data_IF_558418727047
#
_entry.id   IF_558418727047
#
_cell.length_a   1.000
_cell.length_b   1.000
_cell.length_c   1.000
_cell.angle_alpha   90.00
_cell.angle_beta   90.00
_cell.angle_gamma   90.00
#
_symmetry.space_group_name_H-M   'P 1'
#
loop_
_entity.id
_entity.type
_entity.pdbx_description
1 polymer ?
#
# COMPACT_ATOMS: atom_id res chain seq x y z
N UNK A 1 12.52 -12.20 9.45
CA UNK A 1 11.56 -11.90 8.53
C UNK A 1 10.65 -10.65 8.45
N UNK A 2 11.27 -9.64 7.82
CA UNK A 2 9.89 -8.82 7.64
C UNK A 2 9.15 -8.48 6.79
N UNK A 3 9.51 -8.88 5.71
CA UNK A 3 8.20 -9.23 4.36
C UNK A 3 7.03 -10.32 4.78
N UNK A 4 6.07 -9.18 4.01
CA UNK A 4 4.84 -10.20 4.86
C UNK A 4 3.42 -9.99 3.24
N UNK A 5 2.76 -10.65 2.83
CA UNK A 5 1.49 -10.75 2.21
C UNK A 5 0.48 -11.11 2.55
N UNK A 6 -1.03 -11.23 1.90
CA UNK A 6 -1.92 -10.98 2.72
C UNK A 6 -2.55 -11.27 1.28
N UNK A 7 -3.42 -12.37 0.99
CA UNK A 7 -4.43 -12.62 -0.32
C UNK A 7 -5.66 -13.38 0.23
N UNK A 8 -6.71 -12.76 0.05
CA UNK A 8 -8.32 -12.64 0.29
C UNK A 8 -9.45 -13.02 -1.25
N UNK A 9 -10.11 -13.88 -1.39
CA UNK A 9 -11.42 -13.85 -1.69
C UNK A 9 -12.46 -13.89 -1.55
N UNK A 10 -13.13 -12.78 -1.44
CA UNK A 10 -14.35 -12.46 -0.67
C UNK A 10 -15.83 -12.26 -2.12
N UNK A 11 -17.20 -12.28 -1.33
CA UNK A 11 -17.86 -12.03 -2.17
C UNK A 11 -18.57 -10.67 -1.60
N UNK A 12 -18.86 -9.66 -2.07
CA UNK A 12 -19.18 -8.25 -1.53
C UNK A 12 -20.76 -8.07 -2.55
N UNK A 13 -21.98 -8.21 -1.93
CA UNK A 13 -23.18 -7.40 -3.02
C UNK A 13 -23.46 -8.75 -4.38
N UNK A 14 -22.51 -9.79 -3.93
CA UNK A 14 -22.15 -10.60 -5.33
C UNK A 14 -21.60 -10.49 -6.48
N UNK A 15 -20.23 -9.56 -5.93
CA UNK A 15 -19.78 -9.24 -6.70
C UNK A 15 -18.50 -9.99 -6.20
N UNK A 16 -17.65 -11.02 -6.82
CA UNK A 16 -16.30 -11.24 -6.27
C UNK A 16 -15.33 -10.25 -6.40
N UNK A 17 -14.51 -10.45 -5.14
CA UNK A 17 -13.27 -9.63 -4.64
C UNK A 17 -12.24 -10.12 -4.75
N UNK A 18 -11.26 -9.91 -5.27
CA UNK A 18 -9.95 -9.91 -5.22
C UNK A 18 -9.16 -9.35 -4.37
N UNK A 19 -8.76 -9.61 -3.40
CA UNK A 19 -7.57 -8.65 -2.61
C UNK A 19 -6.04 -8.86 -2.39
N UNK A 20 -4.80 -8.47 -2.76
CA UNK A 20 -3.56 -9.29 -3.20
C UNK A 20 -2.75 -8.28 -2.40
N UNK A 21 -1.94 -8.37 -1.64
CA UNK A 21 -0.89 -7.38 -0.91
C UNK A 21 0.50 -7.84 -0.43
N UNK A 22 1.62 -7.00 -1.34
CA UNK A 22 2.85 -7.43 -0.17
C UNK A 22 3.08 -6.10 -0.02
N UNK A 23 3.92 -6.18 1.60
CA UNK A 23 4.41 -5.71 2.25
C UNK A 23 5.98 -5.29 2.96
N UNK A 24 6.55 -4.86 2.55
CA UNK A 24 8.03 -4.74 3.01
C UNK A 24 8.50 -4.56 3.91
N UNK A 25 8.69 -4.73 5.28
CA UNK A 25 8.64 -4.20 6.28
C UNK A 25 10.39 -3.57 6.43
N UNK A 26 10.05 -2.66 6.90
CA UNK A 26 12.08 -2.18 7.57
C UNK A 26 12.00 -1.66 8.62
N UNK A 27 13.16 -1.79 9.32
CA UNK A 27 13.49 -1.39 11.27
C UNK A 27 13.25 -2.47 12.01
N UNK A 28 12.04 -3.12 11.41
CA UNK A 28 10.94 -4.46 12.35
C UNK A 28 9.79 -5.03 11.36
N UNK A 29 9.56 -6.15 11.98
CA UNK A 29 8.70 -6.45 10.98
C UNK A 29 7.05 -6.35 11.62
N UNK A 30 6.71 -4.96 12.72
CA UNK A 30 5.84 -4.60 13.51
C UNK A 30 4.61 -4.27 12.45
N UNK A 31 5.37 -2.95 11.37
CA UNK A 31 3.86 -2.63 10.39
C UNK A 31 3.89 -2.81 9.57
N UNK A 32 4.59 -3.87 8.92
CA UNK A 32 4.03 -4.88 8.03
C UNK A 32 3.28 -6.00 8.28
N UNK A 33 2.93 -6.27 9.34
CA UNK A 33 2.31 -7.55 9.67
C UNK A 33 1.36 -7.02 10.29
N UNK A 34 1.48 -5.27 10.64
CA UNK A 34 0.06 -4.63 11.28
C UNK A 34 -0.82 -4.37 9.74
N UNK A 35 0.08 -4.11 9.05
CA UNK A 35 -1.04 -3.44 7.60
C UNK A 35 -1.20 -5.04 6.75
N UNK A 36 -0.93 -6.06 7.14
CA UNK A 36 -1.67 -6.97 6.77
C UNK A 36 -2.61 -7.93 7.13
N UNK A 37 -2.84 -7.29 8.31
CA UNK A 37 -3.89 -8.15 9.39
C UNK A 37 -5.05 -7.16 8.96
N UNK A 38 -5.03 -5.82 8.93
CA UNK A 38 -6.09 -4.42 9.26
C UNK A 38 -5.95 -3.76 7.62
N UNK A 39 -5.27 -3.89 6.52
CA UNK A 39 -5.70 -2.89 5.57
C UNK A 39 -6.83 -3.49 4.81
N UNK A 40 -6.86 -4.96 4.04
CA UNK A 40 -8.17 -4.83 3.91
C UNK A 40 -9.53 -5.11 4.70
N UNK A 41 -9.45 -5.25 5.87
CA UNK A 41 -10.15 -4.85 6.81
C UNK A 41 -11.17 -3.95 7.19
N UNK A 42 -10.01 -2.48 6.80
CA UNK A 42 -10.63 -1.31 6.60
C UNK A 42 -11.28 -1.28 5.10
N UNK A 43 -10.63 -1.39 4.08
CA UNK A 43 -11.26 -1.42 2.99
C UNK A 43 -12.43 -1.76 3.01
N UNK A 44 -12.75 -3.48 3.58
CA UNK A 44 -13.91 -4.09 2.93
C UNK A 44 -15.36 -3.58 4.00
N UNK A 45 -15.00 -2.85 4.79
CA UNK A 45 -15.76 -1.66 5.89
C UNK A 45 -16.17 -0.46 5.57
N UNK A 46 -15.03 -0.26 4.51
CA UNK A 46 -15.20 0.96 4.25
C UNK A 46 -16.98 1.43 3.45
N UNK A 47 -17.45 2.42 3.56
CA UNK A 47 -18.98 2.97 3.04
C UNK A 47 -19.10 2.89 1.56
N UNK A 48 -18.00 2.93 1.21
CA UNK A 48 -17.24 3.81 -0.35
C UNK A 48 -16.82 2.64 -0.99
N UNK A 49 -16.54 1.45 -0.28
CA UNK A 49 -16.01 0.18 -0.98
C UNK A 49 -16.31 -0.18 -2.59
N UNK A 50 -17.55 -0.47 -2.72
CA UNK A 50 -18.65 -0.69 -3.68
C UNK A 50 -18.91 0.67 -4.80
N UNK A 51 -19.21 1.47 -4.02
CA UNK A 51 -19.51 2.61 -4.96
C UNK A 51 -18.60 3.76 -5.20
N UNK A 52 -17.45 3.89 -4.72
CA UNK A 52 -15.87 4.16 -5.18
C UNK A 52 -15.08 3.77 -4.25
N UNK A 53 -14.51 2.50 -5.22
CA UNK A 53 -13.57 1.87 -4.65
C UNK A 53 -11.83 2.74 -4.58
N UNK A 54 -11.92 3.80 -5.14
CA UNK A 54 -10.49 4.53 -4.89
C UNK A 54 -10.32 5.70 -3.83
N UNK A 55 -11.63 5.54 -3.50
CA UNK A 55 -11.70 6.67 -2.39
C UNK A 55 -11.86 5.62 -1.19
N UNK A 56 -12.36 4.21 -1.32
CA UNK A 56 -12.34 3.42 -0.11
C UNK A 56 -11.04 3.10 0.00
N UNK A 57 -10.12 2.84 -1.38
CA UNK A 57 -8.32 2.60 -0.69
C UNK A 57 -7.65 3.51 -0.27
N UNK A 58 -7.83 5.03 -0.41
CA UNK A 58 -6.94 5.94 0.23
C UNK A 58 -7.74 6.29 1.51
N UNK A 59 -8.24 6.29 1.48
CA UNK A 59 -9.27 6.22 3.07
C UNK A 59 -8.53 5.20 4.01
N UNK A 60 -8.71 4.23 3.30
CA UNK A 60 -8.24 3.09 4.13
C UNK A 60 -6.99 2.90 4.47
N UNK A 61 -5.96 3.49 3.58
CA UNK A 61 -4.64 3.45 4.17
C UNK A 61 -4.41 4.61 5.00
N UNK A 62 -4.67 5.64 4.84
CA UNK A 62 -4.99 6.70 5.85
C UNK A 62 -5.30 6.17 7.53
N UNK A 63 -6.05 5.57 7.20
CA UNK A 63 -6.87 5.01 8.76
C UNK A 63 -6.11 4.14 8.96
N UNK A 64 -5.23 3.20 8.40
CA UNK A 64 -4.55 2.21 8.86
C UNK A 64 -3.08 3.06 9.09
N UNK A 65 -2.77 3.75 8.79
CA UNK A 65 -1.91 4.16 9.01
C UNK A 65 -1.82 4.82 10.65
N UNK A 66 -2.83 5.94 10.62
CA UNK A 66 -3.45 6.54 11.55
C UNK A 66 -3.48 6.06 12.92
N UNK A 67 -4.29 4.69 13.05
CA UNK A 67 -4.76 3.86 13.62
C UNK A 67 -3.43 3.06 14.25
N UNK A 68 -2.32 2.33 13.30
CA UNK A 68 -1.07 2.14 14.23
C UNK A 68 -0.41 2.90 14.92
N UNK A 69 -0.28 4.56 14.05
CA UNK A 69 0.37 4.86 15.29
C UNK A 69 -0.06 5.92 16.29
N UNK A 70 -1.57 5.78 16.50
CA UNK A 70 -2.67 5.95 17.58
C UNK A 70 -1.81 4.45 18.74
N UNK A 71 -2.15 3.83 18.03
CA UNK A 71 -1.93 2.28 18.78
C UNK A 71 -0.39 2.27 19.39
N UNK A 72 0.32 2.43 18.83
CA UNK A 72 2.26 2.16 18.89
C UNK A 72 2.74 3.40 19.53
N UNK A 73 2.55 2.82 21.32
CA UNK A 73 3.30 4.16 21.96
C UNK A 73 5.08 3.81 22.26
N UNK A 74 5.45 2.90 21.60
CA UNK A 74 7.22 2.46 21.31
C UNK A 74 8.10 3.34 20.69
N UNK A 75 7.83 4.33 19.65
CA UNK A 75 8.53 5.07 18.89
C UNK A 75 9.40 4.82 18.36
N UNK A 76 9.12 3.16 17.80
CA UNK A 76 10.01 2.95 16.95
C UNK A 76 9.92 2.98 15.51
N UNK A 77 11.03 3.14 15.30
CA UNK A 77 11.49 3.82 13.80
C UNK A 77 11.56 2.58 12.76
N UNK A 78 10.51 2.04 13.24
CA UNK A 78 9.92 0.72 11.77
C UNK A 78 8.85 1.15 10.76
N UNK A 79 8.90 0.63 9.49
CA UNK A 79 7.98 0.77 8.51
C UNK A 79 7.67 -0.17 7.42
N UNK A 80 7.01 0.19 6.43
CA UNK A 80 6.58 -1.05 5.45
C UNK A 80 6.35 -0.49 4.34
N UNK A 81 6.70 -1.00 3.12
CA UNK A 81 5.92 -0.26 2.07
C UNK A 81 4.60 -1.43 1.65
N UNK A 82 3.63 -1.24 0.91
CA UNK A 82 2.30 -1.47 0.78
C UNK A 82 1.98 -1.71 -0.86
N UNK A 83 2.05 -2.45 -1.40
CA UNK A 83 1.96 -2.79 -3.03
C UNK A 83 0.40 -3.71 -2.95
N UNK A 84 -0.93 -2.90 -3.22
CA UNK A 84 -2.28 -3.96 -3.24
C UNK A 84 -2.59 -4.01 -4.17
N UNK A 85 -3.24 -4.53 -4.76
CA UNK A 85 -4.30 -5.15 -6.12
C UNK A 85 -5.26 -5.79 -5.59
N UNK A 86 -6.28 -4.86 -6.11
CA UNK A 86 -7.87 -5.14 -5.71
C UNK A 86 -8.70 -5.15 -7.02
N UNK A 87 -9.18 -6.77 -6.96
CA UNK A 87 -10.21 -7.23 -8.10
C UNK A 87 -11.64 -6.69 -7.87
N UNK A 88 -12.19 -5.99 -8.51
CA UNK A 88 -13.98 -5.77 -8.01
C UNK A 88 -14.65 -5.89 -9.51
N UNK A 89 -15.37 -7.24 -9.26
CA UNK A 89 -15.72 -7.62 -10.17
C UNK A 89 -14.55 -7.77 -11.56
N UNK A 90 -14.90 -6.76 -12.29
CA UNK A 90 -13.56 -7.00 -13.67
C UNK A 90 -12.71 -5.65 -13.64
N UNK A 91 -12.77 -4.91 -12.46
CA UNK A 91 -12.20 -3.55 -12.65
C UNK A 91 -10.76 -3.94 -11.48
N UNK A 92 -9.78 -3.68 -11.77
CA UNK A 92 -8.32 -4.03 -10.82
C UNK A 92 -7.87 -2.82 -10.49
N UNK A 93 -7.52 -2.50 -9.51
CA UNK A 93 -7.13 -1.06 -8.81
C UNK A 93 -5.97 -1.71 -7.96
N UNK A 94 -5.14 -0.97 -8.42
CA UNK A 94 -3.51 -0.88 -8.21
C UNK A 94 -3.58 0.45 -7.14
N UNK A 95 -2.34 0.15 -5.95
CA UNK A 95 -2.19 1.20 -4.80
C UNK A 95 -0.71 0.71 -4.47
N UNK A 96 -0.24 1.54 -4.48
CA UNK A 96 1.11 1.30 -3.96
C UNK A 96 2.06 2.71 -3.27
N UNK A 97 2.43 2.19 -2.29
CA UNK A 97 3.09 3.29 -1.10
C UNK A 97 4.57 2.52 -0.86
N UNK A 98 5.99 3.44 -1.12
CA UNK A 98 7.14 2.86 -0.89
C UNK A 98 7.70 2.39 -2.55
N UNK A 99 8.69 1.14 -2.33
CA UNK A 99 9.42 1.05 -3.86
C UNK A 99 9.29 -0.55 -3.74
N UNK A 100 8.13 -1.09 -3.17
CA UNK A 100 7.63 -2.75 -4.26
C UNK A 100 6.83 -1.99 -5.64
N UNK A 101 6.39 -3.24 -6.25
CA UNK A 101 6.04 -2.80 -7.48
C UNK A 101 4.80 -4.12 -7.99
N UNK A 102 4.16 -3.47 -8.57
CA UNK A 102 2.96 -3.85 -9.15
C UNK A 102 3.00 -4.22 -10.49
N UNK A 103 2.85 -5.56 -11.17
CA UNK A 103 2.75 -5.42 -13.17
C UNK A 103 1.79 -6.56 -13.28
N UNK A 104 1.30 -6.15 -14.11
CA UNK A 104 0.14 -7.11 -14.88
C UNK A 104 0.98 -7.57 -16.54
N UNK A 105 0.64 -8.48 -16.71
CA UNK A 105 1.24 -9.22 -18.07
C UNK A 105 -0.06 -8.95 -19.13
N UNK A 106 0.10 -8.35 -20.17
CA UNK A 106 -0.59 -7.85 -21.02
C UNK A 106 -0.03 -8.47 -22.76
N UNK A 107 -0.88 -9.82 -22.96
CA UNK A 107 -0.45 -10.44 -24.13
C UNK A 107 1.02 -10.79 -24.54
N UNK A 108 1.47 -11.45 -23.29
CA UNK A 108 3.30 -11.49 -22.92
C UNK A 108 3.88 -10.67 -22.99
N UNK A 109 3.32 -9.18 -22.47
CA UNK A 109 4.06 -8.33 -22.28
C UNK A 109 3.94 -7.88 -20.85
N UNK A 110 5.09 -7.31 -20.10
CA UNK A 110 4.77 -6.87 -18.38
C UNK A 110 4.32 -5.48 -18.78
N UNK A 111 3.39 -4.74 -18.25
CA UNK A 111 3.39 -3.78 -17.87
C UNK A 111 3.46 -3.04 -16.32
N UNK A 112 4.09 -2.46 -16.45
CA UNK A 112 3.66 -1.62 -14.67
C UNK A 112 2.70 -1.23 -14.82
N UNK A 113 2.20 -1.20 -13.50
CA UNK A 113 0.88 -0.68 -12.71
C UNK A 113 1.14 -0.23 -11.71
N UNK A 114 2.03 0.26 -11.19
CA UNK A 114 2.34 1.00 -9.84
C UNK A 114 4.16 1.80 -10.00
N UNK A 115 4.03 2.64 -9.55
CA UNK A 115 5.19 3.47 -9.62
C UNK A 115 5.72 3.47 -8.26
N UNK A 116 7.47 3.08 -8.59
CA UNK A 116 8.05 3.07 -7.07
C UNK A 116 8.51 4.46 -6.36
N UNK A 117 7.91 4.85 -5.49
CA UNK A 117 8.08 5.85 -4.96
C UNK A 117 9.81 5.79 -4.36
N UNK A 118 10.90 6.73 -5.02
CA UNK A 118 12.18 6.90 -5.06
C UNK A 118 12.58 8.27 -4.35
N UNK A 119 13.24 8.67 -3.51
CA UNK A 119 13.38 10.13 -2.67
C UNK A 119 14.13 11.16 -3.83
N UNK A 120 15.11 10.21 -5.13
CA UNK A 120 15.44 10.94 -6.58
C UNK A 120 14.59 11.46 -7.19
N UNK A 121 13.23 10.79 -7.25
CA UNK A 121 12.43 11.07 -8.13
C UNK A 121 11.51 12.56 -8.25
N UNK A 122 11.53 13.57 -9.18
CA UNK A 122 11.26 14.87 -9.12
C UNK A 122 10.20 15.54 -8.35
N UNK A 123 8.86 14.27 -7.65
CA UNK A 123 7.46 14.65 -7.59
C UNK A 123 7.87 14.19 -5.59
N UNK A 124 8.39 12.97 -5.66
CA UNK A 124 9.14 12.82 -4.33
C UNK A 124 10.45 13.87 -3.39
N UNK A 125 11.03 14.12 -4.08
CA UNK A 125 12.02 15.15 -3.68
C UNK A 125 11.51 16.59 -3.30
N UNK A 126 10.40 17.26 -4.32
CA UNK A 126 9.99 18.33 -3.90
C UNK A 126 9.14 18.25 -3.35
N UNK A 127 8.51 17.12 -2.50
CA UNK A 127 8.15 17.03 -1.83
C UNK A 127 8.46 17.02 -0.10
N UNK A 128 9.89 16.31 0.15
CA UNK A 128 10.68 16.08 0.96
C UNK A 128 11.13 17.56 1.11
N UNK A 129 11.54 18.23 0.31
CA UNK A 129 12.41 19.41 0.34
C UNK A 129 11.14 20.51 0.86
N UNK A 130 9.94 20.21 0.20
CA UNK A 130 8.69 21.31 0.59
C UNK A 130 8.29 21.21 2.54
N UNK A 131 8.23 19.75 3.16
CA UNK A 131 8.55 19.26 4.06
C UNK A 131 9.73 19.95 5.02
N UNK A 132 11.02 20.79 4.57
CA UNK A 132 12.33 20.63 4.78
C UNK A 132 12.93 19.78 5.28
N UNK A 133 12.63 18.79 4.76
CA UNK A 133 13.84 17.36 4.51
C UNK A 133 14.76 18.04 3.34
N UNK A 134 15.89 17.13 2.99
CA UNK A 134 16.67 17.23 1.77
C UNK A 134 16.76 15.89 1.40
N UNK A 135 16.65 15.97 -0.17
CA UNK A 135 17.61 14.46 -0.42
C UNK A 135 19.19 14.14 -0.60
N UNK A 136 20.12 13.31 -0.09
CA UNK A 136 20.95 12.95 -0.49
C UNK A 136 21.19 11.59 -1.20
N UNK A 137 22.80 11.81 -1.99
CA UNK A 137 22.97 10.49 -2.48
C UNK A 137 24.47 10.31 -1.56
N UNK A 138 23.50 8.92 -0.97
CA UNK A 138 24.64 8.46 0.25
C UNK A 138 25.05 7.03 -0.50
N UNK A 139 26.19 6.79 -1.14
CA UNK A 139 26.79 5.66 -1.99
C UNK A 139 27.84 5.98 -2.46
N UNK A 140 28.34 5.35 -3.91
CA UNK A 140 29.87 5.10 -4.22
C UNK A 140 29.27 4.70 -5.53
#
# INVERSE_FOLDING_TARGET
>A
MEDFYETRIESVDGQLIGLFGVFDGHGGAKVAEYVKHNLFSHLLRHPKFMSDTKVAIDDSYKSTDSEFLESDSTQNQCGSTASTAVLVGNRLFVANVGDSRAIICRAGNAVPVSKDHKPDQTDERQRIEEAGGFVMWAGT
#
